data_IF_239827281542
#
_entry.id   IF_239827281542
#
_cell.length_a   1.000
_cell.length_b   1.000
_cell.length_c   1.000
_cell.angle_alpha   90.00
_cell.angle_beta   90.00
_cell.angle_gamma   90.00
#
_symmetry.space_group_name_H-M   'P 1'
#
loop_
_entity.id
_entity.type
_entity.pdbx_description
1 polymer ?
#
# COMPACT_ATOMS: atom_id res chain seq x y z
N UNK A 1 16.25 8.40 5.73
CA UNK A 1 15.14 9.06 4.54
C UNK A 1 16.39 9.64 3.04
N UNK A 2 17.83 9.92 3.37
CA UNK A 2 18.38 10.22 2.33
C UNK A 2 18.16 9.09 1.21
N UNK A 3 18.70 8.32 1.73
CA UNK A 3 18.86 6.81 1.04
C UNK A 3 18.06 7.03 0.02
N UNK A 4 16.66 6.62 0.18
CA UNK A 4 15.41 6.54 -0.49
C UNK A 4 14.97 7.26 -1.06
N UNK A 5 15.43 8.89 -1.19
CA UNK A 5 14.68 9.57 -2.18
C UNK A 5 16.12 9.81 -2.89
N UNK A 6 17.15 9.38 -2.62
CA UNK A 6 18.69 9.74 -3.71
C UNK A 6 18.60 8.02 -5.15
N UNK A 7 17.55 6.71 -4.17
CA UNK A 7 17.79 5.69 -4.68
C UNK A 7 16.56 5.40 -5.84
N UNK A 8 15.14 5.71 -4.48
CA UNK A 8 14.09 5.35 -4.97
C UNK A 8 13.44 6.23 -5.56
N UNK A 9 13.17 7.52 -5.15
CA UNK A 9 12.39 8.10 -5.59
C UNK A 9 13.14 9.46 -5.72
N UNK A 10 13.97 9.10 -6.90
CA UNK A 10 14.52 10.18 -7.73
C UNK A 10 13.55 10.01 -9.02
N UNK A 11 13.43 11.30 -9.72
CA UNK A 11 12.56 12.09 -10.79
C UNK A 11 12.60 10.85 -11.79
N UNK A 12 14.06 10.43 -12.48
CA UNK A 12 14.26 9.44 -13.22
C UNK A 12 13.70 8.09 -12.96
N UNK A 13 13.82 7.85 -11.55
CA UNK A 13 13.16 6.53 -11.23
C UNK A 13 11.59 6.31 -11.03
N UNK A 14 11.28 7.41 -10.92
CA UNK A 14 9.78 7.65 -10.90
C UNK A 14 9.35 7.74 -12.41
N UNK A 15 9.75 8.24 -13.20
CA UNK A 15 9.36 8.15 -14.54
C UNK A 15 9.94 6.82 -14.98
N UNK A 16 10.60 5.91 -14.73
CA UNK A 16 10.73 4.85 -15.19
C UNK A 16 9.58 3.94 -15.06
N UNK A 17 9.11 4.08 -13.79
CA UNK A 17 7.67 3.85 -13.53
C UNK A 17 6.29 4.09 -14.08
N UNK A 18 6.76 4.83 -14.88
CA UNK A 18 5.01 5.77 -15.51
C UNK A 18 4.52 4.56 -16.82
N UNK A 19 5.06 3.47 -17.26
CA UNK A 19 4.54 2.60 -18.32
C UNK A 19 3.78 1.59 -17.15
N UNK A 20 4.48 1.53 -15.83
CA UNK A 20 3.69 0.12 -14.72
C UNK A 20 2.53 1.22 -14.10
N UNK A 21 2.58 2.60 -14.10
CA UNK A 21 1.81 3.15 -13.32
C UNK A 21 0.58 3.19 -14.43
N UNK A 22 0.57 3.51 -15.93
CA UNK A 22 -0.70 3.56 -16.82
C UNK A 22 -1.34 2.17 -16.86
N UNK A 23 -0.43 0.92 -17.19
CA UNK A 23 -1.11 -0.20 -16.98
C UNK A 23 -1.84 -0.44 -16.16
N UNK A 24 -1.31 -0.64 -14.29
CA UNK A 24 -2.67 -0.78 -12.95
C UNK A 24 -3.82 -0.01 -13.00
N UNK A 25 -3.13 1.17 -13.40
CA UNK A 25 -4.52 2.15 -13.65
C UNK A 25 -5.91 1.86 -14.72
N UNK A 26 -4.92 1.62 -15.72
CA UNK A 26 -6.33 0.99 -16.55
C UNK A 26 -6.79 0.11 -16.12
N UNK A 27 -6.03 -0.88 -15.61
CA UNK A 27 -6.89 -1.95 -14.96
C UNK A 27 -8.03 -1.87 -14.19
N UNK A 28 -7.60 -0.57 -13.50
CA UNK A 28 -8.65 -0.34 -12.37
C UNK A 28 -10.10 0.17 -12.60
N UNK A 29 -9.84 1.49 -13.95
CA UNK A 29 -10.57 1.65 -14.63
C UNK A 29 -11.19 0.93 -15.00
N UNK A 30 -11.17 -0.32 -15.93
CA UNK A 30 -11.87 -1.37 -16.18
C UNK A 30 -12.41 -1.69 -15.37
N UNK A 31 -12.19 -2.21 -14.45
CA UNK A 31 -13.01 -3.11 -13.63
C UNK A 31 -14.01 -1.79 -12.66
N UNK A 32 -13.48 -0.78 -12.49
CA UNK A 32 -14.70 0.19 -12.49
C UNK A 32 -16.14 0.14 -13.34
N UNK A 33 -15.43 0.67 -14.52
CA UNK A 33 -16.46 0.75 -15.81
C UNK A 33 -17.18 -1.06 -15.85
N UNK A 34 -16.62 -1.99 -15.68
CA UNK A 34 -17.31 -3.54 -15.52
C UNK A 34 -18.38 -2.97 -14.40
N UNK A 35 -18.18 -2.88 -13.43
CA UNK A 35 -19.18 -2.77 -12.17
C UNK A 35 -19.57 -1.54 -11.90
N UNK A 36 -19.90 -0.82 -13.06
CA UNK A 36 -20.79 0.11 -13.53
C UNK A 36 -21.83 0.25 -14.35
N UNK A 37 -21.80 -0.88 -15.27
CA UNK A 37 -22.79 -1.65 -16.74
C UNK A 37 -23.13 -2.40 -15.34
N UNK A 38 -22.66 -3.03 -14.48
CA UNK A 38 -23.81 -4.20 -13.74
C UNK A 38 -24.74 -3.54 -12.60
N UNK A 39 -24.15 -1.27 -12.17
CA UNK A 39 -24.81 -0.86 -11.50
C UNK A 39 -24.29 -1.49 -9.99
N UNK A 40 -23.51 -2.05 -10.09
CA UNK A 40 -22.69 -3.00 -9.04
C UNK A 40 -22.27 -1.87 -7.88
N UNK A 41 -22.90 -1.72 -6.47
CA UNK A 41 -22.34 -1.07 -5.57
C UNK A 41 -20.83 -1.54 -4.89
N UNK A 42 -20.13 -0.84 -4.85
CA UNK A 42 -18.52 -1.15 -4.74
C UNK A 42 -18.15 -0.55 -3.49
N UNK A 43 -16.95 -0.91 -2.81
CA UNK A 43 -16.02 -0.49 -2.07
C UNK A 43 -14.79 0.62 -2.70
N UNK A 44 -15.08 1.77 -3.16
CA UNK A 44 -13.82 2.35 -3.43
C UNK A 44 -12.38 2.30 -2.49
N UNK A 45 -12.64 2.40 -1.19
CA UNK A 45 -11.85 2.34 -0.22
C UNK A 45 -10.44 0.73 -0.71
N UNK A 46 -11.72 -0.20 -0.36
CA UNK A 46 -10.69 -1.26 -0.94
C UNK A 46 -10.20 -1.43 -2.17
N UNK A 47 -10.78 -1.32 -3.12
CA UNK A 47 -10.20 -1.31 -4.62
C UNK A 47 -9.39 -0.33 -4.62
N UNK A 48 -9.19 0.72 -4.07
CA UNK A 48 -8.23 1.85 -4.25
C UNK A 48 -7.10 1.40 -3.18
N UNK A 49 -6.94 0.39 -2.06
CA UNK A 49 -6.08 -0.44 -1.19
C UNK A 49 -5.38 -1.82 -2.22
N UNK A 50 -6.48 -2.27 -3.32
CA UNK A 50 -5.61 -2.95 -3.74
C UNK A 50 -4.75 -2.16 -4.85
N UNK A 51 -5.33 -0.92 -5.39
CA UNK A 51 -4.75 -0.56 -6.52
C UNK A 51 -3.41 0.00 -6.05
N UNK A 52 -3.00 0.71 -5.11
CA UNK A 52 -1.89 0.79 -4.06
C UNK A 52 -0.71 -0.34 -3.94
N UNK A 53 -1.29 -1.42 -3.26
CA UNK A 53 -0.81 -2.50 -3.31
C UNK A 53 0.35 -3.50 -4.56
N UNK A 54 -0.92 -3.34 -5.13
CA UNK A 54 -0.23 -3.79 -6.69
C UNK A 54 0.99 -2.33 -7.38
N UNK A 55 0.56 -1.53 -7.18
CA UNK A 55 1.40 -0.31 -7.84
C UNK A 55 3.04 -0.28 -6.81
N UNK A 56 2.76 -0.53 -5.47
CA UNK A 56 3.80 -0.90 -4.33
C UNK A 56 4.53 -2.15 -4.81
N UNK A 57 4.07 -3.22 -4.84
CA UNK A 57 4.57 -4.31 -5.30
C UNK A 57 5.33 -4.44 -6.47
N UNK A 58 4.61 -4.03 -7.65
CA UNK A 58 5.47 -3.97 -8.69
C UNK A 58 6.51 -2.71 -8.99
N UNK A 59 6.23 -1.46 -8.31
CA UNK A 59 7.34 -0.95 -8.33
C UNK A 59 8.67 -1.29 -7.17
N UNK A 60 8.26 -2.02 -6.66
CA UNK A 60 9.51 -2.22 -5.16
C UNK A 60 10.42 -3.26 -5.78
N UNK A 61 9.32 -4.54 -6.29
CA UNK A 61 10.26 -5.78 -6.64
C UNK A 61 9.97 -6.55 -7.94
N UNK A 62 9.41 -5.36 -8.74
CA UNK A 62 9.57 -5.78 -10.26
C UNK A 62 8.01 -6.91 -10.59
N UNK A 63 7.95 -6.54 -12.20
CA UNK A 63 6.67 -7.59 -12.21
C UNK A 63 7.12 -8.98 -12.30
N UNK A 64 6.91 -9.63 -11.15
CA UNK A 64 6.42 -10.98 -10.61
C UNK A 64 5.03 -11.42 -10.33
N UNK A 65 4.77 -12.55 -11.12
CA UNK A 65 3.59 -12.94 -11.07
C UNK A 65 3.22 -13.32 -9.27
N UNK A 66 4.27 -14.04 -8.61
CA UNK A 66 4.09 -14.45 -7.75
C UNK A 66 3.23 -14.16 -6.62
N UNK A 67 3.77 -12.82 -6.60
CA UNK A 67 2.97 -12.12 -5.05
C UNK A 67 1.35 -11.60 -5.29
N UNK A 68 0.46 -12.65 -6.23
CA UNK A 68 -1.04 -13.01 -5.41
C UNK A 68 -1.22 -13.79 -4.54
N UNK A 69 -0.08 -14.11 -3.72
CA UNK A 69 -0.36 -15.31 -2.53
C UNK A 69 -0.06 -14.00 -1.57
N UNK A 70 0.65 -12.67 -1.16
CA UNK A 70 1.40 -11.59 -0.93
C UNK A 70 0.46 -10.70 -0.37
N UNK A 71 -0.49 -10.87 0.63
CA UNK A 71 -1.22 -9.48 1.05
C UNK A 71 -0.43 -8.60 1.95
N UNK A 72 -0.24 -7.94 1.30
CA UNK A 72 0.14 -6.22 1.57
C UNK A 72 -0.78 -5.43 2.21
N UNK A 73 -2.01 -5.83 2.02
CA UNK A 73 -3.01 -4.94 2.68
C UNK A 73 -3.89 -5.49 4.06
N UNK A 74 -3.41 -6.94 3.95
CA UNK A 74 -3.53 -7.35 5.68
C UNK A 74 -2.61 -7.29 6.73
N UNK A 75 -0.98 -7.50 5.90
CA UNK A 75 -0.18 -6.68 6.81
C UNK A 75 -0.23 -5.30 7.26
N UNK A 76 -0.60 -4.31 6.69
CA UNK A 76 -0.84 -2.96 6.92
C UNK A 76 -1.58 -2.75 7.72
N UNK A 77 -3.04 -3.32 7.71
CA UNK A 77 -3.70 -3.41 8.42
C UNK A 77 -3.50 -4.02 9.79
N UNK A 78 -2.89 -4.79 10.17
CA UNK A 78 -2.36 -5.06 11.34
C UNK A 78 -1.50 -4.65 12.03
N UNK A 79 -0.73 -4.09 11.42
CA UNK A 79 0.34 -3.03 11.61
C UNK A 79 -0.37 -1.47 12.35
N UNK A 80 -1.31 -1.59 11.60
CA UNK A 80 -2.01 -0.15 11.69
C UNK A 80 -2.89 -0.60 13.14
N UNK A 81 -3.51 -1.54 13.51
CA UNK A 81 -3.74 -1.78 14.41
C UNK A 81 -2.90 -1.97 15.73
N UNK A 82 -1.74 -2.54 15.84
CA UNK A 82 -0.58 -2.37 16.92
C UNK A 82 0.04 -1.00 17.03
N UNK A 83 -0.17 -0.38 15.90
CA UNK A 83 0.93 1.25 15.91
C UNK A 83 0.01 2.04 16.53
N UNK A 84 -1.59 1.54 16.38
CA UNK A 84 -2.73 2.50 16.47
C UNK A 84 -2.93 2.00 17.94
N UNK A 85 -2.90 1.41 18.80
CA UNK A 85 -3.11 1.16 20.18
C UNK A 85 -2.13 2.16 20.77
N UNK A 86 -2.72 2.97 21.98
CA UNK A 86 -2.31 4.14 22.56
C UNK A 86 -0.77 3.39 23.57
N UNK A 87 -0.07 3.72 23.52
CA UNK A 87 1.08 3.22 23.92
C UNK A 87 1.72 4.12 25.20
N UNK A 88 1.36 4.13 26.50
CA UNK A 88 1.63 5.10 27.71
C UNK A 88 3.09 5.61 27.39
N UNK A 89 3.94 4.37 27.06
CA UNK A 89 5.47 4.41 27.01
C UNK A 89 5.76 5.43 26.56
N UNK A 90 5.55 5.83 25.30
CA UNK A 90 5.12 6.57 24.35
C UNK A 90 5.57 7.41 24.59
N UNK A 91 4.64 8.49 25.72
CA UNK A 91 4.37 9.41 26.65
C UNK A 91 5.28 9.51 27.67
N UNK A 92 5.07 8.01 28.37
CA UNK A 92 6.22 8.59 29.63
C UNK A 92 7.12 7.14 29.64
N UNK A 93 8.18 7.54 29.49
CA UNK A 93 9.31 6.80 28.82
C UNK A 93 9.49 5.30 30.11
N UNK A 94 9.34 5.80 31.82
CA UNK A 94 9.93 5.39 32.10
C UNK A 94 8.60 3.84 32.83
N UNK A 95 7.70 4.52 32.32
CA UNK A 95 6.39 2.57 32.39
C UNK A 95 7.06 1.94 31.35
N UNK A 96 8.13 2.01 30.24
CA UNK A 96 7.81 1.52 28.96
C UNK A 96 7.92 -0.25 29.88
N UNK A 97 8.84 -0.52 30.81
CA UNK A 97 9.00 -1.78 31.81
C UNK A 97 7.49 -2.62 32.26
N UNK A 98 6.42 -1.89 31.95
CA UNK A 98 5.44 -2.70 32.47
C UNK A 98 4.14 -2.76 31.38
N UNK A 99 4.73 -2.67 30.11
CA UNK A 99 4.23 -3.10 29.08
C UNK A 99 2.19 -2.68 28.69
N UNK A 100 2.26 -1.38 28.84
CA UNK A 100 0.74 -0.56 29.33
C UNK A 100 0.44 -0.23 27.72
N UNK A 101 0.50 -0.84 26.44
CA UNK A 101 -0.40 -1.02 25.77
C UNK A 101 -1.58 -1.56 25.87
#
# INVERSE_FOLDING_TARGET
>A
MKLCSQQLFTVSKIESFAPSRKDVLTHFIESLKKAATKKEVVNLSKMVGNLNEKMTLKMILGPVEKYEEFNLQELIEELTNMVGVFNLADFVPFFGAFDLQ
#
